data_IF_703605438363
#
_entry.id   IF_703605438363
#
_cell.length_a   1.000
_cell.length_b   1.000
_cell.length_c   1.000
_cell.angle_alpha   90.00
_cell.angle_beta   90.00
_cell.angle_gamma   90.00
#
_symmetry.space_group_name_H-M   'P 1'
#
loop_
_entity.id
_entity.type
_entity.pdbx_description
1 polymer ?
#
# COMPACT_ATOMS: atom_id res chain seq x y z
N UNK A 1 16.48 -44.66 31.80
CA UNK A 1 15.94 -43.97 30.92
C UNK A 1 15.01 -42.54 31.31
N UNK A 2 14.81 -41.84 30.03
CA UNK A 2 14.35 -40.19 30.03
C UNK A 2 12.99 -40.37 30.61
N UNK A 3 12.64 -39.75 31.51
CA UNK A 3 11.25 -39.47 31.93
C UNK A 3 10.53 -38.10 31.86
N UNK A 4 11.64 -37.54 31.70
CA UNK A 4 11.03 -35.92 31.65
C UNK A 4 10.27 -35.66 30.05
N UNK A 5 9.84 -36.75 28.94
CA UNK A 5 8.72 -36.31 28.09
C UNK A 5 7.01 -36.57 28.71
N UNK A 6 7.29 -37.53 29.28
CA UNK A 6 6.35 -38.02 30.33
C UNK A 6 5.87 -36.83 31.62
N UNK A 7 6.46 -35.82 31.76
CA UNK A 7 6.04 -34.98 32.79
C UNK A 7 5.36 -33.54 31.90
N UNK A 8 4.23 -33.31 32.39
CA UNK A 8 3.32 -32.35 32.29
C UNK A 8 4.37 -30.97 31.95
N UNK A 9 4.87 -30.77 32.99
CA UNK A 9 5.82 -29.26 33.02
C UNK A 9 7.36 -29.35 31.68
N UNK A 10 7.35 -30.11 31.34
CA UNK A 10 8.50 -30.45 30.29
C UNK A 10 8.37 -29.21 29.42
N UNK A 11 8.94 -28.51 29.27
CA UNK A 11 8.78 -27.50 28.13
C UNK A 11 8.75 -27.32 26.62
N UNK A 12 9.49 -28.27 26.03
CA UNK A 12 9.18 -28.83 24.96
C UNK A 12 7.81 -29.86 24.46
N UNK A 13 7.13 -30.09 25.16
CA UNK A 13 6.15 -30.60 24.58
C UNK A 13 5.29 -29.25 23.95
N UNK A 14 4.07 -30.35 23.44
CA UNK A 14 3.51 -29.39 21.64
C UNK A 14 2.79 -28.32 22.76
N UNK A 15 2.01 -28.77 23.86
CA UNK A 15 0.91 -28.43 24.62
C UNK A 15 1.66 -27.15 25.16
N UNK A 16 2.57 -27.17 26.13
CA UNK A 16 3.20 -25.78 26.83
C UNK A 16 3.86 -25.54 25.87
N UNK A 17 4.62 -25.38 24.14
CA UNK A 17 4.88 -24.70 23.51
C UNK A 17 3.73 -24.04 22.77
N UNK A 18 2.53 -24.63 22.85
CA UNK A 18 1.97 -23.31 22.58
C UNK A 18 0.50 -22.71 23.16
N UNK A 19 0.92 -23.15 24.42
CA UNK A 19 0.79 -22.37 25.57
C UNK A 19 1.17 -21.17 25.37
N UNK A 20 2.65 -21.03 26.05
CA UNK A 20 3.37 -20.10 25.13
C UNK A 20 3.35 -19.06 24.29
N UNK A 21 3.14 -19.86 23.31
CA UNK A 21 2.80 -19.10 22.14
C UNK A 21 1.54 -18.35 22.01
N UNK A 22 0.26 -18.85 22.85
CA UNK A 22 -0.95 -17.74 23.07
C UNK A 22 -0.97 -17.28 23.95
N UNK A 23 0.15 -17.16 24.82
CA UNK A 23 0.35 -16.06 26.14
C UNK A 23 1.29 -15.16 25.30
N UNK A 24 2.83 -15.56 24.61
CA UNK A 24 2.89 -14.48 23.69
C UNK A 24 2.43 -13.59 22.70
N UNK A 25 1.61 -14.16 22.17
CA UNK A 25 0.73 -13.47 20.96
C UNK A 25 -0.17 -13.11 21.88
N UNK A 26 -0.80 -12.89 22.89
CA UNK A 26 -1.86 -12.28 23.38
C UNK A 26 -1.24 -10.67 23.56
N UNK A 27 0.44 -10.82 24.64
CA UNK A 27 0.56 -10.10 25.01
C UNK A 27 0.92 -9.00 24.09
N UNK A 28 1.38 -9.23 22.73
CA UNK A 28 1.87 -8.84 21.17
C UNK A 28 0.57 -7.65 21.37
N UNK A 29 -0.82 -8.79 21.46
CA UNK A 29 -1.58 -7.88 21.02
C UNK A 29 -2.02 -6.62 21.81
N UNK A 30 -2.06 -6.86 23.03
CA UNK A 30 -1.96 -5.51 23.90
C UNK A 30 -1.38 -4.42 24.05
N UNK A 31 -0.33 -5.29 23.37
CA UNK A 31 0.52 -3.85 23.38
C UNK A 31 0.95 -3.11 21.96
N UNK A 32 0.06 -3.72 20.98
CA UNK A 32 -0.06 -2.85 20.13
C UNK A 32 -1.26 -2.21 20.29
N UNK A 33 -2.43 -2.58 20.44
CA UNK A 33 -3.56 -1.65 21.31
C UNK A 33 -3.39 -0.90 22.02
N UNK A 34 -2.31 -0.97 22.86
CA UNK A 34 -1.77 0.47 23.72
C UNK A 34 -1.35 1.45 22.98
N UNK A 35 -0.19 0.59 22.35
CA UNK A 35 0.41 1.53 21.19
C UNK A 35 -0.35 2.52 20.14
N UNK A 36 -1.27 2.00 19.52
CA UNK A 36 -2.35 2.97 18.83
C UNK A 36 -2.74 3.85 19.66
N UNK A 37 -3.56 2.87 20.94
CA UNK A 37 -4.51 4.41 22.07
C UNK A 37 -3.34 5.51 21.79
N UNK A 38 -1.94 5.41 22.31
CA UNK A 38 -1.36 6.28 22.80
C UNK A 38 -0.77 6.91 21.10
N UNK A 39 -0.92 6.46 19.67
CA UNK A 39 -0.70 7.43 19.06
C UNK A 39 -1.90 7.99 18.09
N UNK A 40 -2.97 7.20 18.67
CA UNK A 40 -4.07 8.18 18.50
C UNK A 40 -4.47 9.26 19.49
N UNK A 41 -3.95 9.50 20.60
CA UNK A 41 -4.00 10.38 21.49
C UNK A 41 -3.20 11.52 21.53
N UNK A 42 -1.88 10.87 20.89
CA UNK A 42 -0.83 12.05 20.48
C UNK A 42 -1.61 12.57 19.10
N UNK A 43 -1.87 12.37 17.81
CA UNK A 43 -2.68 13.03 17.28
C UNK A 43 -3.90 13.61 17.26
N UNK A 44 -4.56 13.41 17.81
CA UNK A 44 -5.35 14.46 18.75
C UNK A 44 -4.69 15.40 19.90
N UNK A 45 -4.30 15.49 20.42
CA UNK A 45 -3.45 16.49 21.25
C UNK A 45 -2.84 17.17 19.92
N UNK A 46 -1.71 16.61 18.83
CA UNK A 46 -1.26 17.66 17.96
C UNK A 46 -2.42 18.50 17.23
N UNK A 47 -3.61 18.17 16.79
CA UNK A 47 -4.23 18.56 16.29
C UNK A 47 -4.54 19.54 16.87
N UNK A 48 -5.12 19.43 18.50
CA UNK A 48 -5.91 20.64 18.94
C UNK A 48 -5.35 21.27 19.26
N UNK A 49 -3.58 20.87 19.37
CA UNK A 49 -2.59 22.45 19.29
C UNK A 49 -2.72 22.91 18.27
N UNK A 50 -2.58 22.68 16.88
CA UNK A 50 -2.56 23.21 15.78
C UNK A 50 -3.64 24.23 15.61
N UNK A 51 -5.02 23.74 16.42
CA UNK A 51 -6.44 24.31 15.71
C UNK A 51 -6.17 25.44 16.86
N UNK A 52 -5.72 25.42 18.13
CA UNK A 52 -5.56 26.08 18.70
C UNK A 52 -4.75 27.70 18.69
N UNK A 53 -3.35 27.47 17.95
CA UNK A 53 -2.44 27.96 17.19
C UNK A 53 -3.33 28.85 16.20
N UNK A 54 -4.06 27.93 14.98
CA UNK A 54 -4.40 28.73 13.90
C UNK A 54 -5.88 29.67 14.58
N UNK A 55 -6.44 29.29 15.61
CA UNK A 55 -7.41 30.14 16.38
C UNK A 55 -6.88 31.59 16.89
N UNK A 56 -5.90 31.36 17.50
CA UNK A 56 -4.57 32.82 17.93
C UNK A 56 -4.38 33.30 17.08
N UNK A 57 -3.65 32.77 16.13
CA UNK A 57 -3.42 33.90 14.94
C UNK A 57 -4.40 34.46 14.05
N UNK A 58 -5.74 33.69 14.09
CA UNK A 58 -6.79 34.37 13.74
C UNK A 58 -7.30 35.92 14.18
N UNK A 59 -6.93 35.62 15.45
CA UNK A 59 -7.67 36.80 16.57
C UNK A 59 -6.94 37.56 16.22
N UNK A 60 -5.66 37.62 15.83
CA UNK A 60 -4.50 38.60 15.94
C UNK A 60 -4.67 39.44 14.25
N UNK A 61 -5.06 38.84 13.30
CA UNK A 61 -5.58 39.33 11.79
C UNK A 61 -6.33 39.93 11.61
N UNK A 62 -7.17 40.07 12.60
CA UNK A 62 -8.59 41.25 12.25
C UNK A 62 -7.94 42.55 11.99
N UNK A 63 -7.39 42.24 10.69
CA UNK A 63 -7.26 43.74 9.80
C UNK A 63 -8.97 43.32 8.75
N UNK A 64 -9.52 43.11 9.07
CA UNK A 64 -11.03 42.88 8.33
C UNK A 64 -11.73 44.15 6.83
N UNK A 65 -11.82 43.86 5.67
CA UNK A 65 -12.18 44.67 4.54
C UNK A 65 -13.29 44.98 4.82
N UNK A 66 -14.04 46.39 4.63
CA UNK A 66 -15.27 47.01 4.87
C UNK A 66 -16.46 45.63 4.93
N UNK A 67 -16.48 45.08 4.43
CA UNK A 67 -17.23 43.94 4.43
C UNK A 67 -17.91 43.10 5.19
N UNK A 68 -16.50 42.71 6.04
CA UNK A 68 -16.39 41.23 6.62
C UNK A 68 -16.27 40.37 5.95
N UNK A 69 -15.25 40.10 5.11
CA UNK A 69 -15.23 38.99 4.35
C UNK A 69 -13.45 39.15 3.86
N UNK A 70 -12.56 38.04 4.42
CA UNK A 70 -11.34 37.76 4.20
C UNK A 70 -11.06 37.63 2.50
N UNK A 71 -10.59 38.42 1.77
CA UNK A 71 -10.18 38.43 0.43
C UNK A 71 -8.90 37.34 0.13
N UNK A 72 -8.78 36.47 0.62
CA UNK A 72 -8.02 35.33 0.29
C UNK A 72 -7.01 35.30 -1.06
N UNK A 73 -7.75 36.21 -2.45
CA UNK A 73 -7.18 36.20 -3.46
C UNK A 73 -7.23 37.40 -4.07
N UNK A 74 -7.46 38.49 -3.06
CA UNK A 74 -7.10 39.76 -3.74
C UNK A 74 -5.76 40.49 -4.75
N UNK A 75 -4.34 39.87 -3.93
CA UNK A 75 -3.37 39.98 -4.83
C UNK A 75 -3.43 38.94 -6.18
N UNK A 76 -4.25 37.63 -6.26
CA UNK A 76 -4.00 36.90 -7.39
C UNK A 76 -5.02 37.57 -8.06
N UNK A 77 -6.33 38.29 -8.09
CA UNK A 77 -7.19 39.18 -8.74
C UNK A 77 -7.22 40.31 -9.18
N UNK A 78 -6.19 40.76 -8.39
CA UNK A 78 -5.52 42.32 -9.21
C UNK A 78 -4.09 42.12 -10.11
N UNK A 79 -3.50 41.05 -9.56
CA UNK A 79 -2.48 40.44 -10.44
C UNK A 79 -2.79 39.97 -12.06
N UNK A 80 -3.82 39.47 -12.18
CA UNK A 80 -4.32 39.37 -13.64
C UNK A 80 -4.79 37.67 -13.19
N UNK A 81 -5.12 36.96 -12.25
CA UNK A 81 -5.92 36.28 -11.94
C UNK A 81 -4.74 34.53 -12.04
N UNK A 82 -5.21 33.30 -11.49
CA UNK A 82 -4.21 32.24 -11.71
C UNK A 82 -4.16 31.88 -12.86
N UNK A 83 -2.97 31.95 -13.66
CA UNK A 83 -2.35 31.51 -15.25
C UNK A 83 -2.86 29.53 -14.80
N UNK A 84 -4.03 28.75 -14.87
CA UNK A 84 -3.46 27.66 -14.96
C UNK A 84 -2.40 27.02 -15.39
N UNK A 85 -1.41 26.65 -14.99
CA UNK A 85 -0.78 25.35 -15.35
C UNK A 85 -1.44 24.31 -15.23
N UNK A 86 -1.92 23.33 -15.95
CA UNK A 86 -2.40 21.90 -15.72
C UNK A 86 -0.87 21.52 -15.45
N UNK A 87 -1.32 20.17 -14.63
CA UNK A 87 0.00 19.54 -13.75
C UNK A 87 0.21 18.56 -15.05
N UNK A 88 1.53 18.39 -15.80
CA UNK A 88 2.30 17.55 -16.16
C UNK A 88 2.19 16.33 -16.13
N UNK A 89 2.54 16.24 -15.06
CA UNK A 89 3.10 14.81 -14.52
C UNK A 89 1.93 14.59 -14.11
N UNK A 90 0.49 14.93 -13.79
CA UNK A 90 -0.91 14.17 -13.38
C UNK A 90 -1.44 13.50 -14.69
N UNK A 91 -1.59 14.28 -15.99
CA UNK A 91 -1.83 14.40 -17.10
C UNK A 91 -1.23 12.39 -17.97
N UNK A 92 0.44 12.59 -17.66
CA UNK A 92 0.99 11.72 -17.62
C UNK A 92 0.41 10.37 -16.90
N UNK A 93 0.65 10.68 -15.47
CA UNK A 93 0.22 9.22 -15.00
C UNK A 93 -1.06 9.06 -14.74
N UNK A 94 -2.39 9.42 -15.43
CA UNK A 94 -3.70 9.13 -15.71
C UNK A 94 -3.81 8.51 -17.19
N UNK A 95 -2.48 9.01 -17.98
CA UNK A 95 -2.95 8.38 -19.69
C UNK A 95 -2.02 6.81 -19.21
N UNK A 96 -0.97 6.85 -18.39
CA UNK A 96 -0.33 5.52 -18.06
C UNK A 96 -1.27 4.77 -17.45
N UNK A 97 -2.00 4.97 -16.59
CA UNK A 97 -3.08 4.01 -15.83
C UNK A 97 -4.19 3.66 -16.65
N UNK A 98 -4.32 4.52 -17.75
CA UNK A 98 -5.79 4.33 -19.03
C UNK A 98 -5.04 3.35 -19.69
N UNK A 99 -3.73 3.36 -19.89
CA UNK A 99 -3.02 2.37 -20.72
C UNK A 99 -2.82 1.42 -20.34
N UNK A 100 -2.52 1.02 -19.08
CA UNK A 100 -2.50 -0.10 -18.50
C UNK A 100 -3.78 -1.00 -17.98
N UNK A 101 -4.48 0.28 -17.72
CA UNK A 101 -6.10 -0.72 -17.90
C UNK A 101 -6.38 -1.18 -19.05
N UNK A 102 -6.40 -0.63 -20.29
CA UNK A 102 -6.54 -0.96 -21.28
C UNK A 102 -5.72 -2.64 -21.93
N UNK A 103 -4.40 -2.46 -21.37
CA UNK A 103 -3.72 -3.36 -21.81
C UNK A 103 -4.28 -5.05 -21.46
N UNK A 104 -4.77 -4.30 -19.92
CA UNK A 104 -5.50 -5.43 -19.07
C UNK A 104 -6.41 -5.79 -19.38
N UNK A 105 -7.35 -5.28 -20.12
CA UNK A 105 -8.82 -5.61 -20.47
C UNK A 105 -8.71 -6.03 -22.00
N UNK A 106 -7.47 -6.15 -22.94
CA UNK A 106 -7.17 -6.28 -23.83
C UNK A 106 -7.93 -5.68 -24.87
N UNK A 107 -7.85 -4.37 -24.61
CA UNK A 107 -8.50 -3.71 -25.94
C UNK A 107 -7.37 -3.18 -26.41
N UNK A 108 -6.24 -2.84 -25.93
CA UNK A 108 -5.13 -2.28 -26.53
C UNK A 108 -3.77 -3.46 -27.47
N UNK A 109 -4.60 -4.60 -26.77
CA UNK A 109 -3.60 -6.38 -27.08
C UNK A 109 -4.38 -6.28 -28.04
N UNK A 110 -3.68 -6.49 -29.41
CA UNK A 110 -4.16 -7.00 -30.88
C UNK A 110 -4.32 -8.22 -30.66
N UNK A 111 -5.55 -8.09 -31.12
CA UNK A 111 -6.91 -9.74 -31.43
C UNK A 111 -5.70 -10.42 -32.54
N UNK A 112 -5.30 -11.55 -31.84
CA UNK A 112 -4.25 -12.64 -32.49
C UNK A 112 -2.39 -12.75 -32.19
N UNK A 113 -2.28 -11.49 -31.56
CA UNK A 113 -0.88 -12.02 -30.07
C UNK A 113 -1.29 -12.77 -29.66
N UNK A 114 -0.80 -14.11 -29.36
CA UNK A 114 -0.95 -15.52 -28.68
C UNK A 114 -0.31 -15.37 -28.17
N UNK A 115 -0.64 -15.16 -26.55
CA UNK A 115 -0.10 -15.74 -25.08
C UNK A 115 1.52 -15.61 -25.45
N UNK A 116 1.97 -17.06 -26.65
CA UNK A 116 3.28 -17.51 -27.28
C UNK A 116 4.49 -16.64 -27.57
N UNK A 117 3.78 -15.50 -28.20
CA UNK A 117 4.92 -14.16 -28.87
C UNK A 117 5.00 -13.21 -27.72
N UNK A 118 4.09 -12.49 -27.04
CA UNK A 118 3.96 -11.85 -25.91
C UNK A 118 5.09 -12.12 -25.01
N UNK A 119 4.97 -13.56 -24.63
CA UNK A 119 5.63 -13.55 -23.31
C UNK A 119 6.82 -14.75 -23.98
N UNK A 120 7.55 -14.46 -25.10
CA UNK A 120 8.71 -15.22 -25.37
C UNK A 120 9.04 -16.38 -25.28
N UNK A 121 8.18 -17.07 -24.81
CA UNK A 121 9.06 -18.58 -24.50
C UNK A 121 7.62 -19.48 -24.57
N UNK A 122 7.91 -20.71 -24.98
CA UNK A 122 6.92 -21.53 -25.27
C UNK A 122 6.28 -22.28 -24.14
N UNK A 123 5.04 -22.50 -24.16
CA UNK A 123 4.08 -22.85 -23.22
C UNK A 123 4.79 -24.44 -22.69
N UNK A 124 4.66 -25.11 -21.50
CA UNK A 124 5.28 -26.39 -20.66
C UNK A 124 4.72 -27.61 -21.91
N UNK A 125 3.93 -27.33 -22.00
CA UNK A 125 3.10 -28.67 -22.83
C UNK A 125 3.89 -28.61 -23.95
N UNK A 126 4.12 -27.62 -24.72
CA UNK A 126 5.08 -27.89 -26.10
C UNK A 126 6.81 -27.73 -26.19
N UNK A 127 6.99 -28.57 -24.38
CA UNK A 127 8.38 -28.58 -23.98
C UNK A 127 8.36 -29.94 -23.58
N UNK A 128 8.45 -30.88 -24.51
CA UNK A 128 8.81 -32.42 -24.49
C UNK A 128 8.36 -33.59 -25.51
N UNK A 129 9.18 -34.40 -26.05
CA UNK A 129 10.05 -34.98 -25.80
C UNK A 129 10.90 -35.62 -27.06
N UNK A 130 12.15 -35.24 -27.11
CA UNK A 130 13.13 -35.53 -28.07
C UNK A 130 13.96 -36.72 -27.87
N UNK A 131 13.85 -37.22 -26.82
CA UNK A 131 14.84 -38.35 -26.43
C UNK A 131 14.65 -39.71 -26.20
N UNK A 132 13.53 -39.84 -27.38
CA UNK A 132 12.90 -41.77 -27.33
C UNK A 132 13.33 -42.42 -28.27
N UNK A 133 13.80 -41.74 -29.76
CA UNK A 133 14.15 -42.34 -30.88
C UNK A 133 15.38 -42.49 -31.15
N UNK A 134 16.77 -42.50 -30.40
CA UNK A 134 17.71 -42.93 -30.94
C UNK A 134 18.26 -44.94 -30.37
N UNK A 135 17.20 -45.20 -29.50
CA UNK A 135 17.75 -46.43 -29.09
C UNK A 135 16.98 -47.44 -29.54
N UNK A 136 16.22 -47.53 -30.70
CA UNK A 136 15.89 -48.65 -31.54
C UNK A 136 16.52 -48.42 -33.32
N UNK A 137 18.00 -48.97 -33.09
CA UNK A 137 18.47 -49.41 -34.31
C UNK A 137 20.11 -49.90 -34.06
N UNK A 138 20.41 -51.14 -33.84
CA UNK A 138 21.41 -51.77 -33.88
C UNK A 138 21.07 -53.03 -33.34
N UNK A 139 20.43 -53.93 -34.38
CA UNK A 139 20.80 -55.26 -34.15
C UNK A 139 20.91 -55.86 -35.76
#
# INVERSE_FOLDING_TARGET
MNILPKKRWHVRTKDNIARVRRDEAKAAEEEKELKRRIQLAEQEARTALLRKKAKGELEKSDELDAGGHLNFFKDIEESGGFVGGTNKEHEEEEKATKEKYEKDIGLLTYLGQSSLEAKGEAPWYLKGNLKELSTTSSE
#
